data_IF_843797464070
#
_entry.id   IF_843797464070
#
_cell.length_a   1.000
_cell.length_b   1.000
_cell.length_c   1.000
_cell.angle_alpha   90.00
_cell.angle_beta   90.00
_cell.angle_gamma   90.00
#
_symmetry.space_group_name_H-M   'P 1'
#
loop_
_entity.id
_entity.type
_entity.pdbx_description
1 polymer ?
#
# COMPACT_ATOMS: atom_id res chain seq x y z
N UNK A 1 -1.66 15.56 -86.03
CA UNK A 1 -1.56 15.90 -84.44
C UNK A 1 -2.72 16.27 -83.66
N UNK A 2 -3.34 15.44 -83.01
CA UNK A 2 -4.50 15.43 -81.77
C UNK A 2 -3.58 16.03 -80.42
N UNK A 3 -5.15 17.03 -79.82
CA UNK A 3 -4.19 17.75 -78.43
C UNK A 3 -4.40 16.59 -77.52
N UNK A 4 -3.22 16.58 -76.47
CA UNK A 4 -4.21 15.69 -75.60
C UNK A 4 -5.09 16.61 -74.53
N UNK A 5 -5.67 15.79 -73.72
CA UNK A 5 -6.63 16.30 -73.36
C UNK A 5 -6.04 16.15 -71.78
N UNK A 6 -6.00 17.39 -70.86
CA UNK A 6 -5.64 17.34 -69.33
C UNK A 6 -6.53 16.83 -68.44
N UNK A 7 -6.47 15.70 -67.88
CA UNK A 7 -7.41 14.94 -66.67
C UNK A 7 -7.26 15.59 -65.43
N UNK A 8 -8.16 16.59 -65.12
CA UNK A 8 -7.86 17.09 -63.53
C UNK A 8 -7.71 15.82 -62.60
N UNK A 9 -7.21 15.30 -62.01
CA UNK A 9 -7.40 14.34 -60.94
C UNK A 9 -7.50 15.09 -59.32
N UNK A 10 -8.69 15.50 -59.18
CA UNK A 10 -9.10 16.05 -58.03
C UNK A 10 -8.73 15.23 -56.63
N UNK A 11 -8.45 15.31 -55.82
CA UNK A 11 -7.54 14.45 -54.75
C UNK A 11 -7.56 15.45 -53.76
N UNK A 12 -9.23 15.63 -53.08
CA UNK A 12 -9.56 16.46 -51.83
C UNK A 12 -9.22 15.62 -50.87
N UNK A 13 -8.57 15.55 -49.98
CA UNK A 13 -7.77 14.45 -49.09
C UNK A 13 -8.32 15.11 -47.82
N UNK A 14 -9.67 14.66 -47.23
CA UNK A 14 -10.20 14.70 -46.10
C UNK A 14 -9.24 15.07 -44.73
N UNK A 15 -9.36 16.43 -44.64
CA UNK A 15 -8.12 17.03 -43.44
C UNK A 15 -8.93 16.41 -41.86
N UNK A 16 -7.89 15.23 -41.53
CA UNK A 16 -8.33 14.48 -40.32
C UNK A 16 -8.72 16.11 -39.21
N UNK A 17 -9.82 16.65 -38.84
CA UNK A 17 -9.88 17.26 -37.46
C UNK A 17 -8.71 17.07 -36.17
N UNK A 18 -8.24 17.50 -36.01
CA UNK A 18 -7.90 17.15 -34.44
C UNK A 18 -8.47 16.46 -33.33
N UNK A 19 -8.06 15.64 -32.73
CA UNK A 19 -9.66 15.39 -31.75
C UNK A 19 -9.17 15.91 -30.64
N UNK A 20 -10.49 16.42 -30.61
CA UNK A 20 -10.83 17.18 -29.51
C UNK A 20 -10.20 16.49 -27.85
N UNK A 21 -9.58 16.53 -28.04
CA UNK A 21 -8.47 15.77 -26.49
C UNK A 21 -9.21 16.79 -25.18
N UNK A 22 -10.32 17.93 -25.35
CA UNK A 22 -11.27 18.38 -24.03
C UNK A 22 -12.00 17.54 -23.77
N UNK A 23 -12.28 16.23 -24.32
CA UNK A 23 -13.35 15.26 -23.77
C UNK A 23 -12.83 14.19 -22.98
N UNK A 24 -11.65 14.61 -22.57
CA UNK A 24 -10.80 13.16 -21.94
C UNK A 24 -10.59 13.85 -20.48
N UNK A 25 -11.05 15.49 -20.21
CA UNK A 25 -11.09 15.72 -18.88
C UNK A 25 -12.49 16.03 -18.10
N UNK A 26 -13.23 14.50 -18.22
CA UNK A 26 -13.99 14.90 -17.07
C UNK A 26 -13.47 14.01 -16.05
N UNK A 27 -13.16 14.87 -15.21
CA UNK A 27 -13.31 14.57 -14.01
C UNK A 27 -14.72 13.43 -13.39
N UNK A 28 -14.36 12.25 -13.76
CA UNK A 28 -15.45 11.45 -13.06
C UNK A 28 -15.37 12.09 -11.42
N UNK A 29 -16.90 12.94 -11.29
CA UNK A 29 -17.29 12.72 -9.34
C UNK A 29 -17.16 11.65 -9.02
N UNK A 30 -16.53 11.38 -7.87
CA UNK A 30 -16.67 9.88 -7.23
C UNK A 30 -18.11 9.60 -7.18
N UNK A 31 -18.47 8.10 -7.61
CA UNK A 31 -19.81 7.91 -7.80
C UNK A 31 -20.07 7.23 -6.08
N UNK A 32 -21.75 8.06 -6.08
CA UNK A 32 -22.08 7.83 -4.95
C UNK A 32 -22.06 6.48 -4.12
N UNK A 33 -22.01 6.02 -3.11
CA UNK A 33 -21.81 4.44 -2.56
C UNK A 33 -23.43 4.07 -2.51
N UNK A 34 -23.60 2.77 -3.42
CA UNK A 34 -24.48 2.14 -3.22
C UNK A 34 -25.32 1.81 -2.14
N UNK A 35 -26.70 1.52 -2.08
CA UNK A 35 -27.23 1.27 -0.84
C UNK A 35 -26.91 -0.08 -0.14
N UNK A 36 -26.94 -0.70 0.76
CA UNK A 36 -26.96 -2.06 1.66
C UNK A 36 -27.86 -2.76 0.61
N UNK A 37 -27.60 -4.05 0.52
CA UNK A 37 -28.09 -5.01 -0.33
C UNK A 37 -27.92 -5.37 -1.53
N UNK A 38 -27.03 -4.47 -2.15
CA UNK A 38 -26.69 -4.03 -3.49
C UNK A 38 -24.90 -4.24 -3.55
N UNK A 39 -25.04 -4.48 -5.07
CA UNK A 39 -23.20 -4.87 -5.54
C UNK A 39 -23.05 -3.24 -5.35
N UNK A 40 -21.44 -2.88 -4.57
CA UNK A 40 -20.78 -1.61 -4.04
C UNK A 40 -20.53 -0.77 -5.80
N UNK A 41 -20.68 0.21 -5.60
CA UNK A 41 -20.15 0.84 -6.74
C UNK A 41 -18.83 1.02 -6.68
N UNK A 42 -18.11 0.87 -8.25
CA UNK A 42 -17.15 1.04 -8.41
C UNK A 42 -16.26 2.46 -8.92
N UNK A 43 -15.02 2.92 -8.07
CA UNK A 43 -14.05 3.56 -8.83
C UNK A 43 -12.93 2.91 -8.83
N UNK A 44 -12.33 2.35 -9.90
CA UNK A 44 -11.16 2.51 -10.96
C UNK A 44 -10.57 3.17 -12.01
N UNK A 45 -9.31 3.16 -12.26
CA UNK A 45 -8.19 3.02 -11.49
C UNK A 45 -8.28 4.27 -10.76
N UNK A 46 -7.54 3.81 -9.98
CA UNK A 46 -7.42 4.83 -8.34
C UNK A 46 -5.55 4.94 -8.02
N UNK A 47 -4.78 6.00 -8.06
CA UNK A 47 -3.73 6.18 -7.63
C UNK A 47 -3.97 7.12 -6.48
N UNK A 48 -3.47 6.19 -5.43
CA UNK A 48 -3.14 6.94 -4.30
C UNK A 48 -1.57 7.07 -3.85
N UNK A 49 -1.13 8.63 -3.59
CA UNK A 49 -0.12 9.09 -3.83
C UNK A 49 0.59 9.38 -2.43
N UNK A 50 1.51 8.83 -2.10
CA UNK A 50 2.16 9.14 -0.77
C UNK A 50 3.40 10.52 -1.25
N UNK A 51 3.66 11.53 -0.72
CA UNK A 51 4.50 12.47 -0.47
C UNK A 51 5.31 12.07 0.74
N UNK A 52 6.58 12.28 0.69
CA UNK A 52 7.52 12.02 1.67
C UNK A 52 7.01 13.11 2.88
N UNK A 53 7.65 13.00 4.37
CA UNK A 53 7.10 13.75 5.70
C UNK A 53 8.18 13.89 6.54
N UNK A 54 8.43 14.42 7.29
CA UNK A 54 9.45 14.90 8.14
C UNK A 54 9.91 13.82 8.22
N UNK A 55 9.97 12.81 9.11
CA UNK A 55 11.00 11.65 8.49
C UNK A 55 10.89 10.79 7.28
N UNK A 56 10.08 10.80 6.28
CA UNK A 56 10.78 10.12 4.94
C UNK A 56 10.54 11.09 3.98
N UNK A 57 11.49 10.29 2.82
CA UNK A 57 11.36 10.78 1.69
C UNK A 57 11.93 10.20 0.57
N UNK A 58 11.22 9.69 -0.51
CA UNK A 58 12.09 9.35 -1.71
C UNK A 58 12.88 10.40 -2.27
N UNK A 59 14.43 10.72 -2.22
CA UNK A 59 15.04 11.51 -2.83
C UNK A 59 15.35 11.26 -4.79
N UNK A 60 15.59 10.64 -4.71
CA UNK A 60 15.81 10.44 -6.24
C UNK A 60 16.06 8.68 -6.66
N UNK A 61 15.72 8.53 -7.76
CA UNK A 61 15.51 7.43 -8.60
C UNK A 61 15.99 6.40 -9.89
N UNK A 62 16.30 5.68 -10.41
CA UNK A 62 16.65 5.65 -11.36
C UNK A 62 17.64 4.03 -11.39
N UNK A 63 18.22 3.69 -12.76
CA UNK A 63 19.05 2.14 -13.00
C UNK A 63 19.07 1.28 -11.80
N UNK A 64 17.46 1.03 -11.67
CA UNK A 64 17.51 -0.40 -10.78
C UNK A 64 17.20 -0.55 -9.20
N UNK A 65 17.29 0.97 -8.76
CA UNK A 65 17.61 1.29 -7.43
C UNK A 65 16.61 2.99 -6.93
N UNK A 66 16.35 3.21 -6.00
CA UNK A 66 16.22 4.19 -5.19
C UNK A 66 16.93 4.32 -3.95
N UNK A 67 16.84 5.80 -3.75
CA UNK A 67 18.06 6.40 -2.40
C UNK A 67 16.15 7.39 -1.79
N UNK A 68 16.75 6.72 -0.44
CA UNK A 68 15.34 7.14 0.34
C UNK A 68 16.02 7.88 1.62
N UNK A 69 15.16 8.70 2.24
CA UNK A 69 15.85 8.97 3.43
C UNK A 69 14.59 8.76 4.55
N UNK A 70 14.98 7.71 5.84
CA UNK A 70 14.52 7.91 7.17
C UNK A 70 14.94 8.10 8.16
N UNK A 71 14.08 9.54 8.43
CA UNK A 71 14.65 10.07 10.20
C UNK A 71 15.75 10.59 9.02
N UNK A 72 16.91 10.12 10.06
CA UNK A 72 18.32 10.74 10.36
C UNK A 72 19.11 9.63 9.34
N UNK A 73 18.69 8.88 8.36
CA UNK A 73 19.72 7.95 7.92
C UNK A 73 19.13 8.13 6.25
N UNK A 74 20.17 8.03 5.15
CA UNK A 74 19.79 7.81 3.44
C UNK A 74 20.45 6.47 3.15
N UNK A 75 19.60 5.84 2.86
CA UNK A 75 19.37 4.43 2.15
C UNK A 75 19.08 4.49 1.13
N UNK A 76 19.80 3.35 0.43
CA UNK A 76 20.23 2.81 -1.09
C UNK A 76 19.46 1.76 -1.27
N UNK A 77 18.55 1.18 -2.14
CA UNK A 77 17.80 -0.01 -2.11
C UNK A 77 17.19 -0.31 -3.55
N UNK A 78 17.68 -1.61 -4.03
CA UNK A 78 17.05 -2.03 -5.26
C UNK A 78 15.57 -1.71 -5.65
N UNK A 79 15.71 -1.28 -6.82
CA UNK A 79 14.22 -1.41 -7.38
C UNK A 79 14.10 -1.25 -8.21
N UNK A 80 14.05 -2.46 -9.50
CA UNK A 80 14.13 -2.82 -10.66
C UNK A 80 12.95 -1.98 -11.51
N UNK A 81 11.67 -1.69 -11.10
CA UNK A 81 10.76 -0.88 -11.41
C UNK A 81 11.59 0.65 -11.81
N UNK A 82 12.15 1.45 -10.89
CA UNK A 82 12.93 2.32 -11.45
C UNK A 82 14.31 2.45 -12.56
N UNK A 83 13.49 2.24 -13.60
CA UNK A 83 14.02 2.18 -14.84
C UNK A 83 14.70 2.88 -15.31
N UNK A 84 14.79 4.50 -15.28
CA UNK A 84 15.02 5.65 -15.60
C UNK A 84 16.57 5.67 -15.41
N UNK A 85 17.34 7.14 -15.62
CA UNK A 85 18.02 7.84 -15.34
C UNK A 85 17.78 8.09 -13.91
N UNK A 86 19.16 8.21 -12.86
CA UNK A 86 19.30 8.80 -11.75
C UNK A 86 19.49 10.32 -12.13
N UNK A 87 18.48 11.36 -11.01
CA UNK A 87 18.72 12.71 -11.58
C UNK A 87 19.91 12.98 -10.60
N UNK A 88 20.03 13.04 -9.44
CA UNK A 88 21.40 13.24 -8.91
C UNK A 88 22.63 12.67 -9.21
N UNK A 89 23.98 12.85 -9.12
CA UNK A 89 24.88 12.92 -9.35
C UNK A 89 25.67 11.41 -8.84
N UNK A 90 26.40 10.80 -9.10
CA UNK A 90 26.80 9.34 -8.74
C UNK A 90 27.15 9.42 -7.44
N UNK A 91 27.95 10.66 -6.83
CA UNK A 91 28.31 10.97 -5.62
C UNK A 91 27.55 11.04 -4.81
N UNK A 92 26.34 11.58 -4.81
CA UNK A 92 25.36 11.86 -3.74
C UNK A 92 24.77 10.23 -3.43
N UNK A 93 24.55 9.49 -4.18
CA UNK A 93 24.04 7.85 -4.16
C UNK A 93 25.36 7.69 -3.33
N UNK A 94 26.80 7.51 -3.70
CA UNK A 94 28.19 7.24 -2.93
C UNK A 94 28.08 7.27 -1.55
N UNK A 95 27.80 8.69 -1.43
CA UNK A 95 27.42 9.21 -0.24
C UNK A 95 26.53 8.72 1.13
N UNK A 96 25.51 7.66 0.34
CA UNK A 96 24.76 7.30 1.48
C UNK A 96 24.83 6.56 2.56
N UNK A 97 24.07 6.98 3.25
CA UNK A 97 24.61 6.23 4.78
C UNK A 97 24.69 5.07 5.20
N UNK A 98 23.67 4.44 4.37
CA UNK A 98 23.49 2.44 4.01
C UNK A 98 23.35 2.39 2.59
N UNK A 99 23.76 0.95 2.63
CA UNK A 99 23.62 0.44 1.24
C UNK A 99 23.45 -0.73 1.20
N UNK A 100 22.08 -1.39 0.58
CA UNK A 100 21.60 -2.79 0.73
C UNK A 100 22.30 -3.31 -0.57
N UNK A 101 23.43 -4.18 -0.35
CA UNK A 101 24.00 -4.84 -1.28
C UNK A 101 23.39 -6.45 -1.20
N UNK A 102 22.68 -7.23 -1.56
CA UNK A 102 21.89 -7.84 -1.83
C UNK A 102 21.18 -8.91 -2.98
N UNK A 103 20.36 -9.97 -2.46
CA UNK A 103 19.64 -10.13 -3.61
C UNK A 103 18.32 -9.61 -3.24
N UNK A 104 17.98 -9.30 -4.73
CA UNK A 104 17.07 -8.23 -5.16
C UNK A 104 15.46 -8.63 -4.49
N UNK A 105 15.53 -10.17 -4.46
CA UNK A 105 13.69 -11.09 -4.31
C UNK A 105 13.80 -9.98 -2.78
N UNK A 106 12.51 -10.33 -3.08
CA UNK A 106 11.64 -9.33 -1.33
C UNK A 106 11.92 -10.00 0.04
N UNK A 107 12.39 -11.10 -0.27
CA UNK A 107 12.55 -11.88 1.34
C UNK A 107 13.72 -12.24 0.80
N UNK A 108 15.04 -12.16 -0.31
CA UNK A 108 16.17 -12.15 -0.65
C UNK A 108 17.01 -12.05 0.72
N UNK A 109 18.08 -12.83 0.85
CA UNK A 109 19.30 -12.60 1.85
C UNK A 109 19.82 -11.61 1.38
N UNK A 110 20.85 -10.59 2.09
CA UNK A 110 21.34 -9.41 1.77
C UNK A 110 22.39 -8.76 2.84
N UNK A 111 22.74 -7.81 2.28
CA UNK A 111 24.01 -7.42 3.69
C UNK A 111 24.07 -5.80 3.41
N UNK A 112 23.99 -4.89 4.66
CA UNK A 112 24.40 -3.61 4.25
C UNK A 112 25.54 -3.10 4.58
N UNK A 113 25.92 -2.47 3.16
CA UNK A 113 27.39 -1.65 3.18
C UNK A 113 27.00 -0.23 4.01
N UNK A 114 28.29 0.07 4.94
CA UNK A 114 27.40 1.17 5.72
C UNK A 114 28.57 2.12 5.33
N UNK A 115 28.44 3.99 5.54
CA UNK A 115 29.66 4.41 4.38
C UNK A 115 29.88 5.43 6.09
N UNK A 116 29.16 4.96 7.50
CA UNK A 116 29.61 5.28 8.90
C UNK A 116 28.71 4.80 10.05
N UNK A 117 29.37 4.68 10.46
CA UNK A 117 28.55 3.88 12.36
C UNK A 117 27.49 4.27 12.62
N UNK A 118 26.52 3.39 12.12
CA UNK A 118 25.01 3.52 12.28
C UNK A 118 24.33 2.57 13.15
N UNK A 119 23.35 2.53 14.04
CA UNK A 119 22.76 1.86 14.84
C UNK A 119 22.19 0.99 14.37
N UNK A 120 21.84 -0.79 14.67
CA UNK A 120 20.50 -1.20 14.06
C UNK A 120 19.27 -0.51 13.86
N UNK A 121 18.69 0.09 14.94
CA UNK A 121 17.82 0.98 14.60
C UNK A 121 17.67 2.32 15.02
N UNK A 122 17.10 3.47 14.32
CA UNK A 122 16.15 4.27 14.56
C UNK A 122 15.29 4.98 14.46
N UNK A 123 15.11 5.94 15.16
CA UNK A 123 13.38 6.91 15.57
C UNK A 123 13.22 7.17 14.41
N UNK A 124 11.94 7.20 14.49
CA UNK A 124 10.90 7.55 13.41
C UNK A 124 9.70 7.99 13.80
N UNK A 125 8.72 9.21 13.61
CA UNK A 125 7.79 9.31 13.44
C UNK A 125 6.79 9.54 12.34
N UNK A 126 5.10 9.14 12.36
CA UNK A 126 4.20 9.38 11.70
C UNK A 126 2.94 9.88 12.61
N UNK A 127 2.30 10.85 12.54
CA UNK A 127 1.39 10.97 13.18
C UNK A 127 1.51 11.34 15.07
N UNK A 128 0.90 10.20 15.30
CA UNK A 128 0.86 9.75 16.73
C UNK A 128 2.10 8.76 17.37
N UNK A 129 2.20 8.02 16.35
CA UNK A 129 3.07 7.14 16.23
C UNK A 129 4.76 7.43 15.67
N UNK A 130 5.54 6.87 17.33
CA UNK A 130 6.87 6.66 16.70
C UNK A 130 7.11 5.29 16.74
N UNK A 131 8.34 5.23 16.01
CA UNK A 131 8.79 3.84 15.30
C UNK A 131 10.42 3.48 15.38
N UNK A 132 10.53 2.74 15.25
CA UNK A 132 12.16 2.20 14.63
C UNK A 132 11.78 1.88 13.19
N UNK A 133 12.64 3.01 13.01
CA UNK A 133 13.44 2.06 11.46
C UNK A 133 14.43 1.27 11.68
N UNK A 134 14.98 0.20 10.69
CA UNK A 134 15.69 -1.17 11.52
C UNK A 134 16.13 -1.42 10.08
N UNK A 135 18.26 -1.72 10.51
CA UNK A 135 18.27 -2.93 9.38
C UNK A 135 18.51 -4.25 9.77
N UNK A 136 17.63 -4.81 8.55
CA UNK A 136 17.44 -6.09 8.41
C UNK A 136 18.13 -6.80 7.90
N UNK A 137 18.93 -8.16 7.82
CA UNK A 137 19.02 -9.11 7.15
C UNK A 137 18.59 -9.54 5.52
N UNK A 138 17.74 -8.55 5.35
CA UNK A 138 17.09 -8.13 4.12
C UNK A 138 16.30 -6.68 4.04
N UNK A 139 15.57 -6.65 2.78
CA UNK A 139 16.08 -5.30 1.99
C UNK A 139 14.75 -4.27 2.87
N UNK A 140 13.86 -4.62 3.72
CA UNK A 140 13.14 -3.67 4.58
C UNK A 140 13.77 -2.90 5.94
N UNK A 141 13.10 -2.37 6.05
CA UNK A 141 13.86 -0.89 6.91
C UNK A 141 12.76 -0.90 8.09
N UNK A 142 11.41 -1.76 8.35
CA UNK A 142 10.63 -1.72 9.49
C UNK A 142 9.70 -0.80 8.81
N UNK A 143 9.52 -0.30 7.76
CA UNK A 143 8.01 0.62 7.65
C UNK A 143 8.35 0.69 5.69
N UNK A 144 6.27 0.31 5.30
CA UNK A 144 6.47 0.42 4.37
C UNK A 144 5.51 2.16 3.68
N UNK A 145 6.25 3.40 3.74
CA UNK A 145 5.94 3.97 3.40
C UNK A 145 4.57 4.81 2.57
N UNK A 146 4.91 4.14 1.61
CA UNK A 146 3.50 4.40 0.73
C UNK A 146 2.18 4.08 1.48
N UNK A 147 1.87 3.27 2.75
CA UNK A 147 0.82 2.70 3.18
C UNK A 147 0.27 4.37 4.19
N UNK A 148 0.96 4.92 4.03
CA UNK A 148 0.39 6.45 4.75
C UNK A 148 -0.73 7.04 4.33
N UNK A 149 -0.85 6.76 2.71
CA UNK A 149 -2.53 7.24 1.97
C UNK A 149 -3.14 6.59 2.48
N UNK A 150 -3.80 4.86 3.28
CA UNK A 150 -4.38 4.07 4.03
C UNK A 150 -4.64 4.54 5.18
N UNK A 151 -3.15 4.82 5.91
CA UNK A 151 -3.13 4.92 7.50
C UNK A 151 -4.05 6.33 7.64
N UNK A 152 -4.16 7.42 7.17
CA UNK A 152 -4.63 8.60 7.06
C UNK A 152 -5.67 8.40 6.72
N UNK A 153 -6.94 7.56 5.40
CA UNK A 153 -7.79 7.48 5.45
C UNK A 153 -8.51 6.32 6.50
N UNK A 154 -7.83 5.86 7.14
CA UNK A 154 -8.29 4.73 8.19
C UNK A 154 -8.78 5.53 9.69
N UNK A 155 -7.76 6.19 9.61
CA UNK A 155 -7.76 7.48 10.90
C UNK A 155 -9.25 7.98 10.86
N UNK A 156 -9.17 8.59 9.40
CA UNK A 156 -10.17 9.73 9.12
C UNK A 156 -11.86 8.40 9.08
N UNK A 157 -11.39 7.50 8.95
CA UNK A 157 -12.34 6.64 9.01
C UNK A 157 -13.17 6.10 10.87
N UNK A 158 -12.24 5.88 10.84
CA UNK A 158 -11.68 5.73 13.06
C UNK A 158 -12.85 7.45 13.40
N UNK A 159 -12.61 8.79 13.20
CA UNK A 159 -12.68 9.43 13.83
C UNK A 159 -14.27 9.70 13.12
N UNK A 160 -14.49 9.99 11.99
CA UNK A 160 -16.00 9.45 11.28
C UNK A 160 -17.05 9.06 12.38
N UNK A 161 -16.71 7.86 12.74
CA UNK A 161 -17.59 6.97 12.87
C UNK A 161 -17.98 7.32 14.34
N UNK A 162 -17.67 8.30 15.32
CA UNK A 162 -18.12 8.45 16.27
C UNK A 162 -18.41 8.07 17.17
N UNK A 163 -18.04 6.58 17.57
CA UNK A 163 -18.14 5.23 18.22
C UNK A 163 -16.96 4.42 18.03
N UNK A 164 -16.36 3.75 19.21
CA UNK A 164 -15.05 2.74 18.86
C UNK A 164 -15.37 1.84 17.80
N UNK A 165 -14.41 2.16 17.18
CA UNK A 165 -14.45 0.75 15.50
C UNK A 165 -13.58 -0.45 16.22
N UNK A 166 -14.18 -1.84 16.28
CA UNK A 166 -13.22 -2.75 15.90
C UNK A 166 -12.28 -3.04 14.69
N UNK A 167 -11.60 -2.86 14.53
CA UNK A 167 -10.22 -3.03 13.48
C UNK A 167 -9.51 -4.44 13.74
N UNK A 168 -9.73 -5.54 12.63
CA UNK A 168 -8.90 -6.24 12.65
C UNK A 168 -7.88 -6.01 11.47
N UNK A 169 -6.54 -5.75 12.20
CA UNK A 169 -5.04 -5.91 11.58
C UNK A 169 -4.75 -7.14 10.90
N UNK A 170 -4.33 -7.41 9.76
CA UNK A 170 -4.08 -9.18 9.50
C UNK A 170 -3.09 -8.81 8.53
N UNK A 171 -1.85 -9.77 9.02
CA UNK A 171 -0.13 -9.74 8.46
C UNK A 171 0.16 -8.37 8.88
N UNK A 172 0.25 -7.87 10.10
CA UNK A 172 0.03 -6.47 10.62
C UNK A 172 1.89 -5.85 10.90
N UNK A 173 2.23 -6.99 10.74
CA UNK A 173 4.30 -6.44 10.34
C UNK A 173 4.58 -5.95 11.59
N UNK A 174 5.26 -4.15 11.45
CA UNK A 174 5.75 -3.72 12.30
C UNK A 174 4.55 -2.61 13.63
N UNK A 175 3.08 -2.81 12.99
CA UNK A 175 2.13 -2.23 13.25
C UNK A 175 1.78 -0.88 13.48
N UNK A 176 2.22 -0.06 12.57
CA UNK A 176 2.01 1.21 12.07
C UNK A 176 0.10 1.44 12.47
N UNK A 177 -0.42 -0.01 10.99
CA UNK A 177 -1.82 0.29 10.83
C UNK A 177 -2.36 -0.51 12.14
N UNK A 178 -1.89 -0.37 13.13
CA UNK A 178 -2.53 -0.42 14.40
C UNK A 178 -2.47 0.22 15.24
N UNK A 179 -1.39 0.86 15.62
CA UNK A 179 -1.40 1.75 16.12
C UNK A 179 -2.22 3.14 16.19
N UNK A 180 -2.25 3.83 14.62
CA UNK A 180 -2.91 4.84 14.54
C UNK A 180 -3.84 4.57 14.49
N UNK A 181 -4.59 3.53 14.09
CA UNK A 181 -6.03 3.76 14.50
C UNK A 181 -6.27 3.38 15.94
N UNK A 182 -5.70 2.49 16.74
CA UNK A 182 -5.69 2.58 17.92
C UNK A 182 -5.73 4.40 18.39
N UNK A 183 -4.78 5.07 18.14
CA UNK A 183 -4.63 6.09 18.45
C UNK A 183 -6.01 7.35 18.47
N UNK A 184 -6.65 7.25 17.19
CA UNK A 184 -7.76 7.62 17.41
C UNK A 184 -9.05 6.85 17.89
N UNK A 185 -9.11 5.85 18.65
CA UNK A 185 -9.90 5.38 19.26
C UNK A 185 -10.19 4.06 18.77
N UNK A 186 -10.15 3.75 18.00
CA UNK A 186 -10.47 2.10 17.54
C UNK A 186 -9.49 1.17 18.65
N UNK A 187 -10.31 -0.15 18.78
CA UNK A 187 -10.33 -1.01 19.71
C UNK A 187 -9.72 -2.33 18.52
N UNK A 188 -8.22 -2.46 18.52
CA UNK A 188 -7.31 -3.15 17.13
C UNK A 188 -7.24 -4.37 18.22
N UNK A 189 -7.53 -5.23 17.11
CA UNK A 189 -6.72 -6.80 17.36
C UNK A 189 -5.39 -7.40 15.60
N UNK A 190 -4.51 -6.74 16.40
CA UNK A 190 -3.15 -7.12 15.48
C UNK A 190 -3.00 -9.05 15.24
N UNK A 191 -2.80 -9.04 13.99
CA UNK A 191 -2.43 -10.83 14.09
C UNK A 191 -1.03 -10.51 12.85
N UNK A 192 -0.43 -11.28 13.39
CA UNK A 192 1.29 -11.78 12.48
C UNK A 192 1.13 -13.22 13.05
N UNK A 193 1.92 -13.98 11.84
CA UNK A 193 2.63 -14.77 12.30
C UNK A 193 4.39 -14.98 12.66
N UNK A 194 4.61 -14.12 12.68
CA UNK A 194 5.84 -13.79 13.14
C UNK A 194 6.17 -13.57 14.56
N UNK A 195 6.20 -13.45 15.46
CA UNK A 195 6.92 -13.64 16.74
C UNK A 195 7.62 -12.58 17.05
N UNK A 196 8.47 -12.13 16.16
CA UNK A 196 9.90 -11.14 15.83
C UNK A 196 9.18 -10.05 15.26
N UNK A 197 7.79 -10.34 14.79
CA UNK A 197 6.66 -8.69 13.79
C UNK A 197 5.97 -8.07 15.21
N UNK A 198 5.92 -9.62 15.61
CA UNK A 198 5.38 -8.95 17.22
C UNK A 198 5.72 -8.34 18.28
N UNK A 199 7.18 -8.50 18.28
CA UNK A 199 8.10 -7.77 19.09
C UNK A 199 7.96 -6.28 18.78
N UNK A 200 8.90 -6.15 17.68
CA UNK A 200 8.44 -5.26 16.77
C UNK A 200 7.49 -4.25 17.12
N UNK A 201 5.97 -4.54 16.86
CA UNK A 201 5.26 -3.87 17.04
C UNK A 201 5.15 -3.45 18.20
N UNK A 202 5.52 -4.06 19.36
CA UNK A 202 5.22 -3.56 20.69
C UNK A 202 6.34 -2.85 21.16
N UNK A 203 7.37 -2.99 20.54
CA UNK A 203 8.23 -1.64 20.31
C UNK A 203 7.73 -0.31 20.51
N UNK A 204 7.42 -0.45 19.16
CA UNK A 204 6.94 0.77 18.49
C UNK A 204 5.80 1.16 19.38
N UNK A 205 4.76 0.70 20.38
CA UNK A 205 3.56 0.64 21.08
C UNK A 205 4.19 1.64 21.77
N UNK A 206 5.50 1.21 22.65
CA UNK A 206 6.06 1.46 23.78
C UNK A 206 6.83 3.05 23.86
N UNK A 207 7.14 2.61 22.33
CA UNK A 207 8.21 4.01 21.70
C UNK A 207 6.99 5.34 21.72
N UNK A 208 6.10 4.69 20.92
CA UNK A 208 4.74 5.86 20.72
C UNK A 208 4.01 6.34 21.94
N UNK A 209 4.44 5.78 23.50
CA UNK A 209 3.85 5.97 24.66
C UNK A 209 2.43 5.45 24.70
N UNK A 210 1.74 4.53 23.76
CA UNK A 210 0.78 3.98 23.83
C UNK A 210 0.64 2.81 24.28
N UNK A 211 1.17 2.38 25.39
CA UNK A 211 0.83 0.94 25.90
C UNK A 211 -0.54 0.39 27.07
N UNK A 212 -1.34 1.96 27.22
CA UNK A 212 -2.88 2.24 27.74
C UNK A 212 -3.70 1.63 26.48
N UNK A 213 -3.68 1.81 25.69
CA UNK A 213 -4.52 1.70 24.06
C UNK A 213 -4.63 0.00 23.80
N UNK A 214 -6.13 -0.14 23.66
CA UNK A 214 -7.03 -1.37 23.36
C UNK A 214 -6.06 -1.81 22.40
N UNK A 215 -5.22 -2.60 22.23
CA UNK A 215 -4.67 -3.42 21.22
C UNK A 215 -4.13 -4.67 21.52
N UNK A 216 -4.96 -5.55 20.99
CA UNK A 216 -5.14 -7.46 21.12
C UNK A 216 -3.69 -7.75 20.11
N UNK A 217 -2.52 -8.11 20.52
CA UNK A 217 -1.39 -8.78 19.59
C UNK A 217 -1.51 -10.35 20.26
N UNK A 218 -1.96 -10.79 18.91
CA UNK A 218 -1.61 -12.04 18.65
C UNK A 218 -0.81 -12.55 17.43
N UNK A 219 0.02 -13.76 17.50
CA UNK A 219 1.35 -14.35 17.01
C UNK A 219 0.95 -15.84 16.70
N UNK A 220 -0.28 -15.89 15.23
CA UNK A 220 -0.82 -16.82 14.77
C UNK A 220 -1.09 -16.80 13.53
N UNK A 221 -1.01 -17.67 12.25
CA UNK A 221 -1.64 -18.22 10.93
C UNK A 221 -3.17 -17.31 11.06
N UNK A 222 -2.93 -16.24 10.34
CA UNK A 222 -4.15 -15.36 10.01
C UNK A 222 -5.70 -16.13 9.73
N UNK A 223 -5.29 -17.25 8.36
CA UNK A 223 -6.17 -18.09 8.19
C UNK A 223 -7.17 -18.85 9.26
N UNK A 224 -6.29 -19.19 10.24
CA UNK A 224 -7.07 -19.93 10.98
C UNK A 224 -6.94 -18.70 12.31
N UNK A 225 -6.59 -18.05 12.37
CA UNK A 225 -7.82 -17.01 13.73
C UNK A 225 -8.86 -16.53 12.68
N UNK A 226 -8.96 -15.98 11.63
CA UNK A 226 -10.12 -15.79 10.82
C UNK A 226 -11.12 -17.19 11.37
N UNK A 227 -10.70 -18.31 10.87
CA UNK A 227 -11.86 -19.44 11.01
C UNK A 227 -11.95 -19.43 12.49
N UNK A 228 -11.42 -19.08 13.11
CA UNK A 228 -11.85 -19.18 14.52
C UNK A 228 -12.80 -17.76 15.31
N UNK A 229 -12.74 -16.85 14.39
CA UNK A 229 -13.17 -15.30 14.72
C UNK A 229 -14.65 -16.17 14.55
N UNK A 230 -14.79 -16.30 13.34
CA UNK A 230 -16.35 -16.45 12.26
C UNK A 230 -17.18 -17.88 13.30
N UNK A 231 -16.50 -18.87 13.82
CA UNK A 231 -16.83 -19.61 14.14
C UNK A 231 -17.41 -19.20 16.10
N UNK A 232 -16.81 -18.10 16.46
CA UNK A 232 -16.93 -17.41 17.88
C UNK A 232 -18.31 -16.68 17.50
N UNK A 233 -18.33 -16.10 16.47
CA UNK A 233 -19.47 -15.18 15.84
C UNK A 233 -18.95 -13.55 15.97
N UNK A 234 -17.38 -13.23 16.46
CA UNK A 234 -17.32 -12.54 16.48
C UNK A 234 -17.12 -11.29 15.02
N UNK A 235 -17.10 -10.07 15.42
CA UNK A 235 -17.39 -8.90 13.53
C UNK A 235 -16.47 -8.03 14.53
N UNK A 236 -16.15 -7.44 13.30
CA UNK A 236 -14.64 -6.23 13.32
C UNK A 236 -15.63 -5.18 12.12
N UNK A 237 -15.68 -3.74 12.65
CA UNK A 237 -15.88 -2.57 11.90
C UNK A 237 -15.14 -1.92 10.44
N UNK A 238 -13.63 -2.52 11.09
CA UNK A 238 -12.44 -2.54 9.89
C UNK A 238 -11.73 -3.40 10.24
N UNK A 239 -11.63 -4.01 8.68
CA UNK A 239 -10.13 -4.87 8.26
C UNK A 239 -9.45 -4.39 7.33
N UNK A 240 -8.40 -4.96 7.77
CA UNK A 240 -6.85 -4.55 7.22
C UNK A 240 -5.82 -5.73 6.33
N UNK A 241 -5.61 -6.02 5.15
CA UNK A 241 -5.40 -6.83 5.27
C UNK A 241 -4.32 -6.89 4.09
N UNK A 242 -2.80 -7.59 4.55
CA UNK A 242 -1.57 -6.88 4.09
C UNK A 242 -1.31 -8.33 3.71
N UNK A 243 -1.76 -9.04 2.95
CA UNK A 243 -1.12 -10.33 2.48
C UNK A 243 0.57 -10.37 1.94
N UNK A 244 1.53 -11.28 2.32
CA UNK A 244 2.71 -11.34 1.73
C UNK A 244 1.92 -12.09 0.45
N UNK A 245 2.87 -12.47 -1.00
CA UNK A 245 3.11 -13.24 -2.01
C UNK A 245 3.13 -14.68 -1.31
N UNK A 246 4.18 -14.58 -0.75
CA UNK A 246 4.38 -16.37 -0.32
C UNK A 246 3.94 -16.02 1.01
N UNK A 247 4.22 -17.14 1.99
CA UNK A 247 4.30 -16.67 3.90
C UNK A 247 3.82 -17.93 4.18
N UNK A 248 4.34 -18.10 5.38
CA UNK A 248 4.24 -19.17 6.65
C UNK A 248 3.80 -19.12 7.74
N UNK A 249 2.47 -19.86 8.58
CA UNK A 249 2.49 -19.30 9.69
C UNK A 249 2.70 -19.98 10.91
N UNK A 250 3.10 -19.84 12.33
CA UNK A 250 3.87 -19.94 13.05
C UNK A 250 3.99 -22.15 13.17
N UNK A 251 3.16 -22.54 12.95
CA UNK A 251 2.97 -24.24 12.78
C UNK A 251 3.09 -24.73 11.58
N UNK A 252 4.06 -23.60 10.49
CA UNK A 252 4.02 -23.94 9.06
C UNK A 252 2.91 -24.06 8.18
N UNK A 253 1.92 -23.60 8.38
CA UNK A 253 1.01 -23.52 7.46
C UNK A 253 1.40 -22.42 6.56
N UNK A 254 0.70 -22.77 5.04
CA UNK A 254 1.47 -22.13 4.08
C UNK A 254 0.83 -21.22 3.40
N UNK A 255 0.84 -19.73 3.17
CA UNK A 255 0.25 -19.26 2.57
C UNK A 255 0.69 -18.54 1.09
N UNK A 256 -0.52 -18.85 -0.20
CA UNK A 256 -0.24 -18.34 -1.13
C UNK A 256 -0.89 -17.18 -1.47
N UNK A 257 -0.64 -16.19 -2.18
CA UNK A 257 -1.38 -15.53 -2.28
C UNK A 257 -2.59 -15.47 -3.03
N UNK A 258 -2.50 -16.50 -4.34
CA UNK A 258 -3.15 -16.46 -5.41
C UNK A 258 -4.21 -17.95 -5.34
N UNK A 259 -3.80 -18.38 -4.06
CA UNK A 259 -4.38 -19.84 -3.80
C UNK A 259 -5.25 -19.74 -2.35
N UNK A 260 -4.82 -18.84 -1.70
CA UNK A 260 -5.29 -18.79 -0.39
C UNK A 260 -6.35 -17.41 -0.05
N UNK A 261 -6.32 -15.98 -1.23
CA UNK A 261 -6.75 -15.04 -0.77
C UNK A 261 -8.48 -15.34 -1.45
N UNK A 262 -8.80 -16.12 -2.55
CA UNK A 262 -10.50 -15.98 -2.58
C UNK A 262 -11.08 -16.55 -1.18
N UNK A 263 -10.47 -17.76 -0.85
CA UNK A 263 -11.30 -18.01 0.42
C UNK A 263 -10.95 -16.85 1.57
N UNK A 264 -10.31 -16.21 1.80
CA UNK A 264 -9.52 -15.07 2.99
C UNK A 264 -10.81 -14.44 2.69
N UNK A 265 -11.08 -13.69 1.63
CA UNK A 265 -12.15 -12.45 1.39
C UNK A 265 -13.32 -12.91 1.65
N UNK A 266 -13.80 -14.14 1.23
CA UNK A 266 -15.06 -14.36 1.63
C UNK A 266 -15.47 -15.12 3.07
N UNK A 267 -14.10 -15.57 3.83
CA UNK A 267 -14.46 -15.80 5.20
C UNK A 267 -14.19 -14.32 5.84
N UNK A 268 -13.60 -13.09 5.54
CA UNK A 268 -13.49 -11.75 5.92
C UNK A 268 -15.26 -10.76 5.54
N UNK A 269 -15.70 -11.00 4.53
CA UNK A 269 -16.88 -10.63 4.56
C UNK A 269 -17.90 -11.09 5.74
N UNK A 270 -17.52 -12.38 6.25
CA UNK A 270 -18.49 -12.77 7.00
C UNK A 270 -18.39 -12.23 8.58
N UNK A 271 -16.80 -12.06 8.86
CA UNK A 271 -16.42 -10.95 9.94
C UNK A 271 -16.60 -9.61 9.84
N UNK A 272 -17.07 -8.89 8.41
CA UNK A 272 -17.54 -7.74 8.93
C UNK A 272 -18.89 -7.30 9.52
N UNK A 273 -18.56 -6.62 10.38
CA UNK A 273 -20.19 -6.09 11.29
C UNK A 273 -21.22 -5.61 10.61
N UNK A 274 -22.52 -5.61 10.86
CA UNK A 274 -23.85 -5.17 10.44
C UNK A 274 -23.52 -3.37 9.96
N UNK A 275 -22.55 -2.56 10.79
CA UNK A 275 -22.45 -1.79 11.20
C UNK A 275 -20.91 -1.25 10.30
N UNK A 276 -20.30 -2.16 9.73
CA UNK A 276 -18.95 -1.86 8.93
C UNK A 276 -18.52 -0.74 8.72
N UNK A 277 -17.68 -0.09 8.27
CA UNK A 277 -16.89 1.19 7.74
C UNK A 277 -16.21 1.10 6.74
N UNK A 278 -15.20 -0.25 6.65
CA UNK A 278 -14.17 -0.70 5.59
C UNK A 278 -13.66 -1.92 5.39
N UNK A 279 -12.99 -1.99 4.45
CA UNK A 279 -12.64 -3.22 4.24
C UNK A 279 -11.43 -3.00 3.34
N UNK A 280 -9.91 -3.18 4.01
CA UNK A 280 -8.73 -2.86 3.16
C UNK A 280 -7.86 -4.32 2.70
N UNK A 281 -7.88 -4.56 0.92
CA UNK A 281 -6.43 -5.56 0.37
C UNK A 281 -5.65 -4.36 0.19
N UNK A 282 -4.39 -4.91 0.59
CA UNK A 282 -2.62 -4.61 -0.36
C UNK A 282 -2.16 -5.66 -0.78
N UNK A 283 -1.58 -5.40 -1.82
CA UNK A 283 -0.69 -7.02 -1.91
C UNK A 283 0.63 -6.05 -3.06
N UNK A 284 1.83 -6.79 -2.75
CA UNK A 284 2.81 -6.28 -2.84
C UNK A 284 3.48 -7.54 -4.41
N UNK A 285 2.98 -8.08 -4.99
CA UNK A 285 2.67 -9.05 -5.89
C UNK A 285 2.58 -8.04 -7.42
N UNK A 286 3.67 -7.39 -7.30
CA UNK A 286 3.40 -6.53 -8.99
C UNK A 286 3.21 -6.87 -9.94
N UNK A 287 3.71 -7.90 -10.26
CA UNK A 287 3.18 -9.49 -11.80
C UNK A 287 1.71 -9.05 -11.92
N UNK A 288 0.93 -8.94 -10.73
CA UNK A 288 -0.25 -8.92 -11.35
C UNK A 288 -1.25 -7.48 -11.25
N UNK A 289 -2.45 -7.53 -11.93
CA UNK A 289 -2.95 -6.41 -12.31
C UNK A 289 -3.53 -6.08 -11.11
N UNK A 290 -4.18 -4.63 -10.39
CA UNK A 290 -5.29 -4.49 -9.50
C UNK A 290 -6.20 -5.04 -9.78
N UNK A 291 -6.87 -5.26 -11.15
CA UNK A 291 -7.93 -5.12 -11.81
C UNK A 291 -8.26 -6.50 -11.20
N UNK A 292 -7.25 -7.25 -11.19
CA UNK A 292 -7.88 -8.77 -10.46
C UNK A 292 -8.22 -9.15 -8.87
N UNK A 293 -7.64 -8.22 -8.28
CA UNK A 293 -7.88 -7.82 -6.57
C UNK A 293 -9.23 -7.30 -6.95
N UNK A 294 -9.56 -6.31 -7.73
CA UNK A 294 -10.75 -5.41 -7.95
C UNK A 294 -11.84 -6.44 -7.78
N UNK A 295 -11.85 -7.52 -8.91
CA UNK A 295 -13.01 -8.35 -9.03
C UNK A 295 -13.15 -9.28 -8.33
N UNK A 296 -11.90 -9.87 -7.20
CA UNK A 296 -12.74 -10.46 -6.55
C UNK A 296 -13.05 -10.23 -5.27
N UNK A 297 -12.70 -8.38 -5.20
CA UNK A 297 -12.97 -8.10 -4.05
C UNK A 297 -14.25 -7.79 -4.14
N UNK A 298 -15.07 -7.15 -5.52
CA UNK A 298 -16.22 -7.11 -6.01
C UNK A 298 -16.97 -8.42 -5.60
N UNK A 299 -16.45 -9.40 -6.25
CA UNK A 299 -17.38 -10.63 -5.80
C UNK A 299 -17.52 -10.99 -4.40
N UNK A 300 -16.53 -10.96 -4.00
CA UNK A 300 -16.66 -11.17 -2.43
C UNK A 300 -17.71 -10.23 -1.61
N UNK A 301 -18.00 -9.05 -2.06
CA UNK A 301 -18.24 -7.83 -1.13
C UNK A 301 -19.77 -7.78 -1.93
N UNK A 302 -20.08 -8.67 -3.00
CA UNK A 302 -21.44 -8.24 -4.09
C UNK A 302 -22.87 -8.04 -3.25
N UNK A 303 -22.98 -7.67 -2.12
CA UNK A 303 -24.39 -7.40 -1.40
C UNK A 303 -24.18 -6.67 -0.12
N UNK A 304 -22.70 -6.08 0.20
CA UNK A 304 -22.97 -4.97 1.30
C UNK A 304 -23.27 -3.45 0.81
N UNK A 305 -23.12 -3.29 -0.61
CA UNK A 305 -23.18 -2.10 -0.72
C UNK A 305 -22.18 -1.46 -0.95
N UNK A 306 -22.12 0.37 -1.01
CA UNK A 306 -20.99 1.33 -0.28
C UNK A 306 -20.26 1.26 -1.67
N UNK A 307 -18.75 1.32 -1.61
CA UNK A 307 -18.07 1.89 -2.76
C UNK A 307 -16.65 0.82 -2.34
N UNK A 308 -16.43 -0.05 -3.59
CA UNK A 308 -15.14 -0.20 -3.44
C UNK A 308 -14.47 1.00 -4.84
N UNK A 309 -13.09 0.93 -4.06
CA UNK A 309 -11.90 1.70 -5.17
C UNK A 309 -10.63 0.85 -5.33
N UNK A 310 -10.17 0.82 -6.62
CA UNK A 310 -8.84 0.20 -6.12
C UNK A 310 -7.76 0.28 -7.75
N UNK A 311 -6.60 0.17 -7.54
CA UNK A 311 -5.50 0.77 -7.92
C UNK A 311 -4.10 0.93 -7.59
N UNK A 312 -3.00 2.00 -7.75
CA UNK A 312 -1.89 1.34 -7.27
C UNK A 312 -1.77 2.78 -6.30
N UNK A 313 -0.74 1.91 -5.12
CA UNK A 313 -0.28 2.81 -4.20
C UNK A 313 1.14 3.24 -4.62
N UNK A 314 1.24 4.83 -4.75
CA UNK A 314 2.69 5.06 -5.52
C UNK A 314 3.27 6.61 -4.20
N UNK A 315 4.38 6.00 -4.81
CA UNK A 315 5.65 6.94 -3.90
C UNK A 315 5.76 8.35 -4.77
N UNK A 316 5.66 9.68 -4.25
CA UNK A 316 6.38 10.79 -5.41
C UNK A 316 7.93 10.82 -4.65
N UNK A 317 8.90 11.08 -5.60
CA UNK A 317 9.65 11.80 -5.17
C UNK A 317 9.98 13.15 -4.52
N UNK A 318 10.51 13.69 -3.20
CA UNK A 318 10.45 14.67 -2.77
C UNK A 318 10.34 16.29 -3.39
N UNK A 319 10.97 16.41 -4.43
CA UNK A 319 11.35 17.13 -5.75
C UNK A 319 11.60 17.25 -6.60
N UNK A 320 10.84 18.13 -7.58
CA UNK A 320 11.63 17.93 -9.37
C UNK A 320 13.14 18.43 -9.30
N UNK A 321 13.77 18.15 -10.18
CA UNK A 321 14.90 18.65 -10.16
C UNK A 321 15.09 19.38 -11.93
N UNK A 322 16.01 19.79 -12.16
CA UNK A 322 16.45 20.70 -13.46
C UNK A 322 15.70 21.39 -14.55
N UNK A 323 14.49 21.65 -13.96
CA UNK A 323 12.99 21.79 -15.00
C UNK A 323 12.07 20.61 -14.74
N UNK A 324 12.08 19.89 -14.34
CA UNK A 324 11.52 18.11 -14.69
C UNK A 324 11.03 17.85 -13.17
N UNK A 325 9.48 17.75 -13.11
CA UNK A 325 8.67 17.23 -12.10
C UNK A 325 8.99 15.82 -11.30
N UNK A 326 8.63 16.16 -9.90
CA UNK A 326 9.07 14.88 -9.46
C UNK A 326 8.35 13.39 -10.40
N UNK A 327 9.27 12.95 -10.02
CA UNK A 327 8.64 11.18 -10.50
C UNK A 327 7.79 10.72 -9.27
N UNK A 328 6.81 9.26 -9.74
CA UNK A 328 6.60 8.81 -9.17
C UNK A 328 6.83 7.16 -9.40
N UNK A 329 6.61 6.53 -8.34
CA UNK A 329 6.83 4.75 -8.28
C UNK A 329 5.93 4.44 -7.51
N UNK A 330 5.49 3.38 -8.50
CA UNK A 330 4.19 2.37 -8.03
C UNK A 330 5.41 1.57 -7.12
N UNK A 331 4.32 0.94 -5.93
CA UNK A 331 4.67 0.00 -4.87
C UNK A 331 3.75 -0.82 -4.57
N UNK A 332 2.81 -0.80 -4.36
CA UNK A 332 1.79 -1.95 -4.52
C UNK A 332 0.68 -1.74 -5.06
N UNK A 333 -0.56 -3.11 -5.11
CA UNK A 333 -1.97 -2.91 -5.62
C UNK A 333 -2.77 -2.60 -4.34
N UNK A 334 -3.86 -1.92 -4.50
CA UNK A 334 -4.90 -2.25 -3.35
C UNK A 334 -6.11 -2.22 -3.77
N UNK A 335 -6.94 -2.65 -3.07
CA UNK A 335 -8.47 -2.72 -2.99
C UNK A 335 -8.96 -2.37 -2.16
N UNK A 336 -9.96 -1.31 -1.89
CA UNK A 336 -10.52 -1.13 -0.18
C UNK A 336 -12.05 -0.84 -0.41
N UNK A 337 -12.85 -1.34 0.11
CA UNK A 337 -14.67 -1.30 0.47
C UNK A 337 -14.43 -0.05 1.46
N UNK A 338 -15.61 0.56 0.94
CA UNK A 338 -16.03 1.33 2.38
C UNK A 338 -17.69 1.42 2.15
N UNK A 339 -17.83 1.52 3.15
CA UNK A 339 -19.40 1.41 4.17
C UNK A 339 -20.15 2.54 3.41
N UNK A 340 -21.70 2.86 3.00
CA UNK A 340 -22.11 3.54 2.29
C UNK A 340 -21.95 4.62 2.88
#
# INVERSE_FOLDING_TARGET
MPRPVLMRCGSSIPTLSEPDLSALSRSSAMPEPAPRGKTPAEHWPVVLETRGWEDYALIDMGHGRKMERYGPVTVVRPEPQAMGIPRLKEAAWEGADAVFTGDVDEEGPGRWRFNRDLPETWEMAFGPARFHGRFMSFRHVGVFPEQAAHWEWIVDQVKAAKRPLKVLNLFGYTGLASLLPAAAGAEVTHIDASKKAIGWARENQALSGLDNLPIRWICEDASKFVSREIRRGNTYDGIILDPPKYGRGPKGEVWDLFTSLPGMLYDLEKLLSPEARFMILTAYAIRSSFVAIHELMNEALHRRGGLIESGELVIREERGREGKPARALSTSLFSRWSAP
#
